data_IF_054468799035
#
_entry.id   IF_054468799035
#
_cell.length_a   1.000
_cell.length_b   1.000
_cell.length_c   1.000
_cell.angle_alpha   90.00
_cell.angle_beta   90.00
_cell.angle_gamma   90.00
#
_symmetry.space_group_name_H-M   'P 1'
#
loop_
_entity.id
_entity.type
_entity.pdbx_description
1 polymer ?
#
# COMPACT_ATOMS: atom_id res chain seq x y z
N UNK A 1 -44.15 9.16 -44.75
CA UNK A 1 -44.17 8.22 -43.09
C UNK A 1 -43.55 7.92 -42.86
N UNK A 2 -41.84 6.92 -43.11
CA UNK A 2 -40.79 5.98 -42.61
C UNK A 2 -40.07 7.13 -42.44
N UNK A 3 -39.88 8.10 -43.31
CA UNK A 3 -38.35 9.29 -42.97
C UNK A 3 -38.90 10.37 -41.38
N UNK A 4 -40.23 10.12 -40.95
CA UNK A 4 -40.13 11.19 -39.96
C UNK A 4 -39.93 10.19 -38.80
N UNK A 5 -40.41 8.60 -38.89
CA UNK A 5 -40.00 7.60 -37.83
C UNK A 5 -38.42 7.63 -37.83
N UNK A 6 -37.60 7.38 -38.63
CA UNK A 6 -36.29 7.74 -39.09
C UNK A 6 -35.77 8.67 -38.03
N UNK A 7 -36.45 10.08 -38.20
CA UNK A 7 -35.95 11.27 -37.60
C UNK A 7 -36.35 11.27 -36.21
N UNK A 8 -37.36 10.85 -35.88
CA UNK A 8 -37.62 10.55 -34.36
C UNK A 8 -36.85 9.97 -33.61
N UNK A 9 -36.65 8.29 -34.24
CA UNK A 9 -35.60 7.79 -33.48
C UNK A 9 -34.22 8.25 -33.71
N UNK A 10 -33.79 8.99 -34.97
CA UNK A 10 -32.58 9.15 -34.40
C UNK A 10 -32.58 10.64 -33.21
N UNK A 11 -33.43 11.47 -33.31
CA UNK A 11 -33.16 12.49 -32.32
C UNK A 11 -33.50 11.82 -30.61
N UNK A 12 -34.19 10.63 -30.81
CA UNK A 12 -34.28 10.04 -29.22
C UNK A 12 -33.13 9.10 -28.72
N UNK A 13 -32.49 8.73 -30.10
CA UNK A 13 -31.22 7.44 -29.15
C UNK A 13 -29.92 8.66 -29.58
N UNK A 14 -29.46 9.37 -29.93
CA UNK A 14 -28.45 10.61 -29.72
C UNK A 14 -28.23 11.01 -28.91
N UNK A 15 -29.19 11.81 -27.71
CA UNK A 15 -29.18 11.95 -26.42
C UNK A 15 -28.97 10.87 -25.73
N UNK A 16 -29.85 9.65 -25.72
CA UNK A 16 -29.31 8.65 -24.94
C UNK A 16 -28.21 8.38 -24.69
N UNK A 17 -27.25 7.82 -26.41
CA UNK A 17 -25.84 7.47 -26.37
C UNK A 17 -25.42 8.75 -25.63
N UNK A 18 -25.04 10.20 -26.07
CA UNK A 18 -24.96 10.48 -25.65
C UNK A 18 -24.13 10.98 -23.98
N UNK A 19 -25.48 10.53 -23.38
CA UNK A 19 -26.01 10.38 -21.80
C UNK A 19 -25.06 8.96 -21.05
N UNK A 20 -25.32 8.40 -22.24
CA UNK A 20 -24.76 6.83 -22.10
C UNK A 20 -23.07 6.89 -21.62
N UNK A 21 -22.54 7.32 -22.93
CA UNK A 21 -21.39 7.95 -22.92
C UNK A 21 -20.62 8.77 -21.96
N UNK A 22 -21.44 10.07 -21.50
CA UNK A 22 -21.04 10.94 -20.57
C UNK A 22 -21.04 9.94 -19.35
N UNK A 23 -21.67 9.21 -18.82
CA UNK A 23 -21.65 8.52 -17.54
C UNK A 23 -20.48 7.37 -17.65
N UNK A 24 -20.42 6.63 -18.98
CA UNK A 24 -18.90 6.00 -18.94
C UNK A 24 -17.55 6.78 -18.50
N UNK A 25 -17.29 8.26 -19.21
CA UNK A 25 -16.69 8.78 -18.99
C UNK A 25 -16.69 9.39 -17.36
N UNK A 26 -17.54 9.76 -16.58
CA UNK A 26 -17.66 10.19 -15.35
C UNK A 26 -17.73 9.42 -14.44
N UNK A 27 -18.14 7.85 -14.97
CA UNK A 27 -17.94 6.62 -14.13
C UNK A 27 -16.42 6.02 -13.98
N UNK A 28 -16.08 5.85 -14.83
CA UNK A 28 -13.91 5.93 -14.85
C UNK A 28 -13.31 6.82 -13.76
N UNK A 29 -14.07 8.31 -14.55
CA UNK A 29 -13.40 9.17 -13.22
C UNK A 29 -13.55 8.88 -11.62
N UNK A 30 -14.63 8.85 -11.39
CA UNK A 30 -15.14 8.04 -9.89
C UNK A 30 -14.33 6.79 -9.78
N UNK A 31 -14.23 6.11 -10.72
CA UNK A 31 -13.34 4.50 -9.95
C UNK A 31 -11.59 4.79 -10.02
N UNK A 32 -11.19 5.96 -10.60
CA UNK A 32 -9.83 6.55 -10.76
C UNK A 32 -9.65 6.89 -9.05
N UNK A 33 -10.57 7.24 -8.25
CA UNK A 33 -10.71 7.86 -7.17
C UNK A 33 -10.17 6.84 -5.53
N UNK A 34 -10.44 5.27 -6.01
CA UNK A 34 -10.04 4.55 -5.54
C UNK A 34 -8.85 3.48 -5.17
N UNK A 35 -7.93 3.54 -6.48
CA UNK A 35 -7.02 2.49 -6.39
C UNK A 35 -5.79 2.33 -5.73
N UNK A 36 -5.46 3.56 -4.85
CA UNK A 36 -4.53 3.92 -3.95
C UNK A 36 -5.33 2.67 -2.36
N UNK A 37 -7.01 3.19 -2.20
CA UNK A 37 -7.64 2.54 -1.32
C UNK A 37 -7.77 1.30 -1.65
N UNK A 38 -7.42 0.25 -2.58
CA UNK A 38 -7.72 -1.32 -2.97
C UNK A 38 -6.37 -1.46 -2.93
N UNK A 39 -5.45 -1.22 -3.07
CA UNK A 39 -4.11 -1.27 -2.74
C UNK A 39 -3.58 -1.40 -1.59
N UNK A 40 -4.00 -0.69 -0.67
CA UNK A 40 -4.41 -0.36 0.82
C UNK A 40 -4.52 -1.66 1.77
N UNK A 41 -5.62 -2.44 0.61
CA UNK A 41 -6.71 -3.07 1.30
C UNK A 41 -5.84 -4.78 1.10
N UNK A 42 -5.05 -4.70 -0.38
CA UNK A 42 -4.60 -5.84 -0.66
C UNK A 42 -3.40 -6.10 0.40
N UNK A 43 -2.40 -5.13 0.36
CA UNK A 43 -0.87 -5.03 1.15
C UNK A 43 -1.59 -5.59 2.50
N UNK A 44 -2.48 -4.72 3.56
CA UNK A 44 -3.05 -4.92 4.49
C UNK A 44 -3.55 -6.47 4.51
N UNK A 45 -4.10 -6.99 3.94
CA UNK A 45 -5.01 -8.54 4.17
C UNK A 45 -3.90 -9.53 3.54
N UNK A 46 -2.99 -9.00 2.59
CA UNK A 46 -2.06 -10.44 2.57
C UNK A 46 -0.49 -10.50 3.03
N UNK A 47 -0.10 -9.30 3.42
CA UNK A 47 1.05 -8.77 4.33
C UNK A 47 1.12 -8.52 5.59
N UNK A 48 0.66 -6.86 5.92
CA UNK A 48 1.01 -6.53 7.25
C UNK A 48 -0.17 -7.22 8.43
N UNK A 49 -1.18 -7.52 8.14
CA UNK A 49 -2.01 -8.49 8.80
C UNK A 49 -1.46 -9.54 9.51
N UNK A 50 -1.05 -10.30 8.34
CA UNK A 50 -0.26 -11.25 8.65
C UNK A 50 0.82 -11.55 9.46
N UNK A 51 1.77 -10.74 9.22
CA UNK A 51 2.84 -10.06 10.11
C UNK A 51 3.11 -9.89 11.12
N UNK A 52 1.67 -8.78 11.75
CA UNK A 52 1.34 -8.48 12.70
C UNK A 52 1.37 -9.29 13.54
N UNK A 53 -0.07 -10.26 13.12
CA UNK A 53 -0.57 -11.12 13.83
C UNK A 53 0.41 -12.20 14.12
N UNK A 54 1.12 -12.64 13.58
CA UNK A 54 2.66 -13.43 14.01
C UNK A 54 3.38 -12.71 14.69
N UNK A 55 3.61 -11.65 15.01
CA UNK A 55 4.39 -11.04 15.76
C UNK A 55 3.67 -10.97 17.11
N UNK A 56 2.39 -10.93 17.03
CA UNK A 56 1.62 -11.03 18.53
C UNK A 56 1.28 -12.41 18.75
N UNK A 57 1.61 -13.32 17.92
CA UNK A 57 1.22 -14.90 18.45
C UNK A 57 2.37 -15.20 19.32
N UNK A 58 3.79 -14.65 18.66
CA UNK A 58 4.89 -15.32 19.29
C UNK A 58 5.34 -14.54 20.92
N UNK A 59 4.54 -13.87 20.66
CA UNK A 59 4.64 -12.33 22.21
C UNK A 59 6.43 -11.71 21.78
N UNK A 60 7.42 -12.40 20.79
CA UNK A 60 8.34 -11.84 21.04
C UNK A 60 8.89 -12.37 19.49
N UNK A 61 10.28 -11.70 19.04
CA UNK A 61 11.05 -11.66 17.93
C UNK A 61 12.49 -11.96 18.47
N UNK A 62 12.89 -12.73 17.70
CA UNK A 62 14.16 -13.75 18.13
C UNK A 62 15.53 -13.36 16.78
N UNK A 63 16.35 -12.81 16.83
CA UNK A 63 17.06 -12.63 15.87
C UNK A 63 18.25 -12.21 16.12
N UNK A 64 19.65 -13.51 14.85
CA UNK A 64 20.76 -13.21 15.24
C UNK A 64 20.99 -12.39 14.37
N UNK A 65 21.81 -11.51 15.46
CA UNK A 65 22.84 -10.55 14.96
C UNK A 65 23.97 -10.72 15.16
N UNK A 66 25.22 -10.35 14.24
CA UNK A 66 26.69 -10.90 15.02
C UNK A 66 27.07 -12.00 15.59
N UNK A 67 26.13 -13.38 14.96
CA UNK A 67 25.95 -14.56 15.43
C UNK A 67 25.86 -14.50 16.92
N UNK A 68 24.77 -13.76 17.39
CA UNK A 68 24.43 -13.38 19.06
C UNK A 68 23.26 -13.33 19.04
N UNK A 69 22.03 -13.97 19.40
CA UNK A 69 20.60 -14.58 19.32
C UNK A 69 19.88 -13.17 20.60
N UNK A 70 19.33 -12.56 19.83
CA UNK A 70 18.33 -11.02 20.52
C UNK A 70 17.18 -11.82 20.88
N UNK A 71 16.11 -11.33 21.96
CA UNK A 71 15.11 -11.42 21.76
C UNK A 71 14.28 -10.30 22.19
N UNK A 72 13.71 -9.75 20.92
CA UNK A 72 12.80 -8.68 21.36
C UNK A 72 11.32 -8.32 21.88
N UNK A 73 10.70 -8.25 23.10
CA UNK A 73 9.59 -8.30 23.12
C UNK A 73 8.51 -6.79 22.20
N UNK A 74 7.09 -7.20 21.96
CA UNK A 74 6.44 -6.33 20.98
C UNK A 74 6.61 -4.54 21.48
N UNK A 75 6.47 -4.53 22.58
CA UNK A 75 7.01 -3.04 23.32
C UNK A 75 8.29 -2.29 22.45
N UNK A 76 9.02 -3.36 21.89
CA UNK A 76 10.62 -3.23 21.86
C UNK A 76 10.57 -3.41 19.88
N UNK A 77 9.47 -3.73 19.39
CA UNK A 77 9.10 -3.73 17.57
C UNK A 77 8.36 -2.27 17.61
N UNK A 78 9.30 -2.18 16.06
CA UNK A 78 8.73 -1.38 15.30
C UNK A 78 8.93 -1.99 13.99
N UNK A 79 7.20 -1.68 13.44
CA UNK A 79 7.35 -2.11 11.60
C UNK A 79 7.58 -0.92 10.79
N UNK A 80 8.11 -0.19 10.31
CA UNK A 80 8.48 1.02 9.20
C UNK A 80 7.98 0.46 8.21
N UNK A 81 6.72 1.27 7.41
CA UNK A 81 6.33 1.11 6.29
C UNK A 81 6.57 2.05 5.30
N UNK A 82 7.39 2.05 4.82
CA UNK A 82 8.20 3.31 3.53
C UNK A 82 7.65 3.52 2.52
N UNK A 83 6.91 4.05 2.10
CA UNK A 83 5.89 4.25 1.12
C UNK A 83 6.42 4.89 0.06
N UNK A 84 7.26 4.59 -1.17
CA UNK A 84 7.81 5.30 -2.36
C UNK A 84 7.24 6.76 -3.08
N UNK A 85 7.56 7.88 -2.88
CA UNK A 85 7.03 8.89 -3.85
C UNK A 85 8.01 8.82 -5.12
N UNK A 86 8.74 8.14 -5.53
CA UNK A 86 9.46 8.02 -6.85
C UNK A 86 10.09 6.54 -6.93
N UNK A 87 9.64 5.98 -8.39
CA UNK A 87 9.46 4.49 -8.92
C UNK A 87 11.61 4.10 -8.46
N UNK A 88 12.11 5.13 -8.64
CA UNK A 88 13.73 4.97 -8.53
C UNK A 88 13.93 4.42 -6.73
N UNK A 89 13.32 4.68 -5.97
CA UNK A 89 13.60 4.23 -4.72
C UNK A 89 12.79 2.86 -4.51
N UNK A 90 12.63 2.44 -4.91
CA UNK A 90 11.88 0.53 -4.96
C UNK A 90 12.74 -0.11 -5.86
N UNK A 91 13.16 0.21 -7.09
CA UNK A 91 13.67 -1.07 -7.81
C UNK A 91 15.15 -1.26 -7.39
N UNK A 92 16.55 -0.16 -6.52
CA UNK A 92 17.78 0.05 -6.27
C UNK A 92 17.59 -0.56 -4.71
N UNK A 93 16.72 -1.02 -4.40
CA UNK A 93 17.31 -1.31 -2.96
C UNK A 93 17.63 -2.50 -2.81
N UNK A 94 18.55 -2.42 -2.30
CA UNK A 94 19.17 -4.14 -1.49
C UNK A 94 18.77 -4.31 -0.37
N UNK A 95 18.42 -5.05 0.07
CA UNK A 95 18.28 -5.43 1.57
C UNK A 95 19.50 -5.58 2.17
N UNK A 96 19.85 -4.82 3.56
CA UNK A 96 21.12 -4.62 3.98
C UNK A 96 21.42 -5.68 4.69
N UNK A 97 20.42 -5.73 5.44
CA UNK A 97 19.96 -6.95 6.95
C UNK A 97 18.63 -7.25 6.94
N UNK A 98 19.05 -8.71 5.77
CA UNK A 98 17.71 -9.59 6.21
C UNK A 98 17.55 -10.10 7.10
N UNK A 99 16.25 -10.24 7.72
CA UNK A 99 15.11 -11.20 8.34
C UNK A 99 14.90 -12.04 7.68
N UNK A 100 14.50 -13.03 8.19
CA UNK A 100 13.81 -14.39 7.59
C UNK A 100 12.39 -14.79 9.10
N UNK A 101 11.44 -13.59 8.73
CA UNK A 101 10.20 -13.87 9.25
C UNK A 101 9.24 -14.63 8.60
N UNK A 102 9.12 -16.50 9.48
CA UNK A 102 8.52 -17.50 9.49
C UNK A 102 6.89 -17.02 9.85
N UNK A 103 6.29 -16.80 8.72
CA UNK A 103 4.50 -16.96 9.45
C UNK A 103 4.12 -17.83 8.66
N UNK A 104 3.26 -18.93 9.36
CA UNK A 104 2.66 -19.79 8.80
C UNK A 104 3.49 -20.69 8.00
N UNK A 105 2.65 -20.85 6.93
CA UNK A 105 3.47 -21.84 5.36
C UNK A 105 4.17 -20.41 4.78
N UNK A 106 4.43 -18.78 5.16
CA UNK A 106 5.20 -17.90 4.08
C UNK A 106 6.28 -17.60 4.77
N UNK A 107 7.42 -17.09 4.16
CA UNK A 107 8.39 -16.71 4.25
C UNK A 107 9.03 -15.49 4.03
N UNK A 108 9.41 -14.36 4.58
CA UNK A 108 9.16 -12.83 4.49
C UNK A 108 10.95 -12.85 5.15
N UNK A 109 11.06 -12.24 3.80
CA UNK A 109 12.81 -11.83 3.83
C UNK A 109 12.37 -10.15 4.12
N UNK A 110 12.91 -9.35 5.40
CA UNK A 110 12.86 -8.32 5.48
C UNK A 110 14.03 -7.59 5.56
N UNK A 111 14.10 -6.12 5.96
CA UNK A 111 15.11 -5.58 6.02
C UNK A 111 15.06 -5.36 7.60
N UNK A 112 16.12 -4.88 8.70
CA UNK A 112 15.78 -4.42 9.70
C UNK A 112 17.13 -3.53 10.37
N UNK A 113 17.00 -2.70 11.17
CA UNK A 113 17.91 -2.13 11.91
C UNK A 113 18.02 -2.41 13.23
N UNK A 114 18.40 -2.51 14.03
CA UNK A 114 18.41 -2.83 15.36
C UNK A 114 19.09 -1.63 15.93
N UNK A 115 18.66 -1.30 16.78
CA UNK A 115 18.98 0.17 18.34
C UNK A 115 19.60 -0.69 19.72
N UNK A 116 21.21 -0.32 19.30
CA UNK A 116 21.42 -1.06 20.94
C UNK A 116 21.64 -0.50 22.09
N UNK A 117 20.91 0.75 21.42
CA UNK A 117 21.05 1.76 23.02
C UNK A 117 19.75 1.42 23.70
N UNK A 118 18.67 1.13 22.80
CA UNK A 118 17.18 1.00 23.42
C UNK A 118 16.56 -0.44 23.40
N UNK A 119 17.59 -1.28 23.03
CA UNK A 119 17.27 -2.37 22.85
C UNK A 119 15.90 -2.94 22.19
N UNK A 120 15.56 -2.21 20.77
CA UNK A 120 14.83 -2.24 20.03
C UNK A 120 15.03 -2.64 18.64
N UNK A 121 14.21 -3.10 18.20
CA UNK A 121 14.70 -3.21 16.32
C UNK A 121 13.39 -2.75 16.04
N UNK A 122 13.71 -2.31 14.43
CA UNK A 122 12.98 -1.68 13.19
C UNK A 122 13.12 -2.72 12.21
N UNK A 123 11.83 -3.54 11.92
CA UNK A 123 11.40 -3.76 10.70
C UNK A 123 10.95 -3.35 9.76
N UNK A 124 11.62 -2.89 8.82
CA UNK A 124 11.67 -1.92 7.46
C UNK A 124 11.12 -2.88 6.47
N UNK A 125 9.93 -2.35 5.98
CA UNK A 125 9.62 -2.80 4.56
C UNK A 125 8.72 -1.91 3.36
N UNK A 126 8.84 -1.70 2.46
CA UNK A 126 8.73 -1.15 0.83
C UNK A 126 7.36 -1.93 0.06
N UNK A 127 5.80 -1.25 0.50
CA UNK A 127 5.25 -2.16 -0.29
C UNK A 127 5.38 -1.92 -1.66
N UNK A 128 5.76 -3.29 -2.13
CA UNK A 128 6.23 -3.17 -3.67
C UNK A 128 4.55 -3.23 -4.77
N UNK A 129 3.54 -2.91 -3.82
CA UNK A 129 2.37 -3.05 -4.66
C UNK A 129 2.50 -1.58 -5.22
N UNK A 130 3.10 -0.78 -4.47
CA UNK A 130 3.23 1.11 -4.96
C UNK A 130 3.95 1.08 -5.70
N UNK A 131 4.70 0.39 -6.23
CA UNK A 131 5.17 0.28 -7.60
C UNK A 131 4.31 0.29 -9.14
N UNK A 132 3.96 -1.12 -9.00
CA UNK A 132 2.42 -0.54 -9.71
C UNK A 132 1.96 0.63 -9.90
N UNK A 133 1.38 1.26 -8.73
CA UNK A 133 0.87 2.92 -8.54
C UNK A 133 1.52 3.54 -9.73
N UNK A 134 3.00 3.74 -9.18
CA UNK A 134 3.98 4.75 -9.79
C UNK A 134 4.01 4.14 -11.20
N UNK A 135 4.24 3.48 -11.72
CA UNK A 135 4.21 2.66 -13.13
C UNK A 135 2.78 3.35 -13.77
N UNK A 136 1.75 3.14 -13.32
CA UNK A 136 0.85 3.46 -13.99
C UNK A 136 0.31 5.08 -13.76
N UNK A 137 1.01 5.77 -13.25
CA UNK A 137 0.53 7.00 -13.51
C UNK A 137 1.58 7.41 -14.64
N UNK A 138 2.90 7.07 -14.71
CA UNK A 138 3.94 7.48 -15.64
C UNK A 138 3.16 6.82 -16.76
N UNK A 139 2.86 5.88 -17.26
CA UNK A 139 2.41 5.63 -18.35
C UNK A 139 1.22 6.70 -18.77
N UNK A 140 0.40 7.64 -18.35
CA UNK A 140 -0.89 8.56 -18.09
C UNK A 140 -0.12 9.94 -19.09
N UNK A 141 1.13 10.00 -18.88
CA UNK A 141 1.60 11.05 -19.74
C UNK A 141 1.03 12.73 -18.90
N UNK A 142 0.53 12.46 -17.59
CA UNK A 142 -0.20 13.64 -17.13
C UNK A 142 1.41 14.82 -16.72
N UNK A 143 1.03 15.94 -16.85
CA UNK A 143 1.97 17.06 -16.48
C UNK A 143 2.31 17.45 -15.30
N UNK A 144 1.21 16.38 -14.16
CA UNK A 144 1.19 16.88 -12.99
C UNK A 144 1.31 15.39 -12.24
N UNK A 145 2.10 14.44 -12.31
CA UNK A 145 2.29 13.07 -11.95
C UNK A 145 2.87 13.09 -10.95
N UNK A 146 4.16 14.03 -10.24
CA UNK A 146 4.34 13.74 -8.84
C UNK A 146 3.33 14.15 -7.90
N UNK A 147 2.57 15.20 -7.98
CA UNK A 147 1.09 15.79 -7.45
C UNK A 147 0.57 14.42 -7.56
N UNK A 148 0.11 13.99 -8.25
CA UNK A 148 -1.33 12.63 -8.22
C UNK A 148 -0.17 11.54 -7.56
N UNK A 149 1.08 10.92 -7.63
CA UNK A 149 1.41 10.26 -7.29
C UNK A 149 1.49 10.02 -5.47
N UNK A 150 1.53 11.85 -5.15
CA UNK A 150 1.60 12.23 -3.59
C UNK A 150 0.51 11.84 -3.01
N UNK A 151 -0.59 12.46 -3.59
CA UNK A 151 -2.12 12.01 -3.39
C UNK A 151 -2.57 10.88 -3.61
N UNK A 152 -2.04 9.89 -4.18
CA UNK A 152 -2.32 8.63 -4.17
C UNK A 152 -2.13 8.16 -2.69
N UNK A 153 -0.14 8.36 -2.62
CA UNK A 153 0.48 8.01 -1.60
C UNK A 153 0.05 7.85 -0.18
N UNK A 154 -0.25 9.64 -0.21
CA UNK A 154 -0.87 9.39 1.03
C UNK A 154 -2.15 9.17 1.36
N UNK A 155 -3.71 8.94 -0.10
CA UNK A 155 -4.48 8.12 -0.05
C UNK A 155 -4.25 6.49 0.65
N UNK A 156 -2.94 6.42 0.20
CA UNK A 156 -2.81 4.90 0.68
C UNK A 156 -1.97 4.66 2.01
N UNK A 157 -1.83 5.39 2.44
CA UNK A 157 -0.96 5.83 3.66
C UNK A 157 -2.18 6.28 4.72
N UNK A 158 -3.13 6.70 4.68
CA UNK A 158 -4.58 7.14 5.54
C UNK A 158 -5.27 5.53 5.44
N UNK A 159 -5.63 5.18 4.12
CA UNK A 159 -6.32 4.05 4.23
C UNK A 159 -5.71 2.96 5.29
N UNK A 160 -4.37 2.26 5.09
CA UNK A 160 -3.80 1.59 6.04
C UNK A 160 -3.98 2.05 7.05
N UNK A 161 -3.28 3.40 7.63
CA UNK A 161 -3.69 3.45 9.42
C UNK A 161 -5.11 3.49 10.02
N UNK A 162 -6.29 3.26 8.39
CA UNK A 162 -7.26 3.24 9.53
C UNK A 162 -7.95 1.61 9.74
N UNK A 163 -6.85 0.85 8.79
CA UNK A 163 -7.49 -0.76 8.69
C UNK A 163 -6.62 -0.96 10.10
N UNK A 164 -5.47 -0.78 9.94
CA UNK A 164 -4.48 -0.95 11.79
C UNK A 164 -6.13 -0.20 12.48
N UNK A 165 -6.19 0.69 12.74
CA UNK A 165 -6.48 1.25 13.90
C UNK A 165 -7.44 0.75 14.08
N UNK A 166 -8.40 -0.48 12.81
CA UNK A 166 -10.05 -0.73 13.04
C UNK A 166 -9.50 -2.03 13.79
N UNK A 167 -8.59 -2.93 13.55
CA UNK A 167 -8.57 -4.45 13.67
C UNK A 167 -7.77 -4.44 15.00
N UNK A 168 -6.99 -3.28 15.55
CA UNK A 168 -5.69 -3.53 16.82
C UNK A 168 -6.45 -2.47 17.68
N UNK A 169 -7.69 -1.93 17.67
CA UNK A 169 -7.71 -0.93 18.52
C UNK A 169 -7.38 -1.28 20.19
N UNK A 170 -7.70 -2.18 20.01
CA UNK A 170 -7.82 -3.09 21.76
C UNK A 170 -6.73 -4.07 21.95
N UNK A 171 -5.83 -4.52 21.13
CA UNK A 171 -4.92 -5.44 21.19
C UNK A 171 -3.68 -4.67 21.51
N UNK A 172 -2.54 -5.24 22.25
CA UNK A 172 -1.20 -4.62 21.74
C UNK A 172 -0.76 -5.48 20.84
N UNK A 173 0.19 -4.81 20.19
CA UNK A 173 0.62 -4.96 18.77
C UNK A 173 2.21 -3.82 18.68
N UNK A 174 3.16 -3.93 17.68
CA UNK A 174 4.08 -3.46 17.57
C UNK A 174 3.79 -1.91 17.07
N UNK A 175 4.37 -1.49 17.76
CA UNK A 175 4.39 -0.11 17.07
C UNK A 175 5.02 0.03 15.47
N UNK A 176 3.92 0.72 14.88
CA UNK A 176 3.74 0.72 13.37
C UNK A 176 3.93 1.89 12.91
N UNK A 177 5.12 2.48 12.02
CA UNK A 177 5.27 3.89 11.57
C UNK A 177 5.39 4.12 10.23
N UNK A 178 4.49 4.58 9.23
CA UNK A 178 3.83 5.07 8.04
C UNK A 178 4.94 6.06 7.27
N UNK A 179 5.43 5.98 7.11
CA UNK A 179 6.43 7.22 6.08
C UNK A 179 5.99 6.88 4.37
N UNK A 180 6.09 8.32 4.10
CA UNK A 180 6.40 8.87 2.48
C UNK A 180 7.76 8.95 2.74
N UNK A 181 8.40 8.47 1.95
CA UNK A 181 9.82 9.36 1.63
C UNK A 181 10.26 9.32 -0.09
N UNK A 182 10.73 10.43 -0.40
CA UNK A 182 11.30 10.99 -0.93
C UNK A 182 12.83 10.41 -1.61
N UNK A 183 13.71 10.74 -2.49
CA UNK A 183 15.04 10.20 -3.30
C UNK A 183 16.17 11.01 -2.21
#
# INVERSE_FOLDING_TARGET
MIELIGFIMGAICFPITIFAFYFQIRGLKRINRRFAKILAWTYYHNFLNKVIASIISEQNIIINIDSVEHTFALDKITIEIRIPLSIKTTDERKIKNPINLKISEYNFVLDFNYNKEENSITIIEFPNIFTALTRFYKTEEKNDESIEIYKEAKLFKDSLEKLIDKDFKNVAYPKIKILLVED
#
